data_IF_250933872850
#
_entry.id   IF_250933872850
#
_cell.length_a   1.000
_cell.length_b   1.000
_cell.length_c   1.000
_cell.angle_alpha   90.00
_cell.angle_beta   90.00
_cell.angle_gamma   90.00
#
_symmetry.space_group_name_H-M   'P 1'
#
loop_
_entity.id
_entity.type
_entity.pdbx_description
1 polymer ?
#
# COMPACT_ATOMS: atom_id res chain seq x y z
N UNK A 1 -26.31 -15.16 5.28
CA UNK A 1 -27.27 -13.45 4.47
C UNK A 1 -27.11 -12.54 5.75
N UNK A 2 -26.62 -11.21 5.24
CA UNK A 2 -26.01 -10.71 6.14
C UNK A 2 -27.45 -9.88 6.55
N UNK A 3 -28.06 -9.10 7.91
CA UNK A 3 -29.37 -8.71 8.08
C UNK A 3 -28.78 -6.89 7.79
N UNK A 4 -29.34 -6.62 7.40
CA UNK A 4 -29.53 -4.80 6.62
C UNK A 4 -30.37 -3.89 7.91
N UNK A 5 -29.94 -3.64 8.69
CA UNK A 5 -30.58 -2.55 9.82
C UNK A 5 -30.22 -0.86 9.01
N UNK A 6 -31.69 -0.57 9.00
CA UNK A 6 -32.13 1.20 8.13
C UNK A 6 -32.09 1.83 9.55
N UNK A 7 -30.51 2.74 9.15
CA UNK A 7 -31.19 4.07 10.73
C UNK A 7 -31.05 5.28 10.11
N UNK A 8 -31.47 5.93 10.60
CA UNK A 8 -32.08 7.48 10.07
C UNK A 8 -31.57 8.24 11.33
N UNK A 9 -30.96 9.42 10.50
CA UNK A 9 -30.23 10.33 11.12
C UNK A 9 -30.45 11.75 10.61
N UNK A 10 -30.85 12.87 11.51
CA UNK A 10 -31.17 13.89 11.41
C UNK A 10 -30.10 15.34 11.91
N UNK A 11 -29.64 16.05 11.26
CA UNK A 11 -28.80 16.86 11.22
C UNK A 11 -28.86 18.38 10.80
N UNK A 12 -28.13 19.56 11.32
CA UNK A 12 -28.54 20.52 10.34
C UNK A 12 -27.13 21.02 9.35
N UNK A 13 -25.96 20.25 10.17
CA UNK A 13 -24.74 19.72 8.65
C UNK A 13 -24.17 18.71 8.86
N UNK A 14 -23.11 17.76 7.90
CA UNK A 14 -23.36 16.74 7.40
C UNK A 14 -21.96 17.28 7.06
N UNK A 15 -20.77 16.65 7.69
CA UNK A 15 -19.37 16.25 7.13
C UNK A 15 -18.81 15.12 6.72
N UNK A 16 -18.30 15.08 5.92
CA UNK A 16 -18.52 13.48 4.82
C UNK A 16 -16.99 13.59 4.69
N UNK A 17 -15.87 13.10 5.54
CA UNK A 17 -14.83 12.56 6.14
C UNK A 17 -13.97 11.54 5.37
N UNK A 18 -14.74 10.35 4.36
CA UNK A 18 -14.78 9.40 4.38
C UNK A 18 -13.42 9.05 3.69
N UNK A 19 -12.59 9.49 3.30
CA UNK A 19 -11.78 9.60 2.60
C UNK A 19 -11.83 9.04 1.21
N UNK A 20 -10.61 9.36 0.00
CA UNK A 20 -11.02 8.74 -1.13
C UNK A 20 -10.69 7.61 -1.37
N UNK A 21 -9.21 7.37 -0.52
CA UNK A 21 -8.61 5.76 -0.56
C UNK A 21 -8.49 5.03 0.14
N UNK A 22 -9.60 4.94 0.62
CA UNK A 22 -10.36 3.97 2.04
C UNK A 22 -10.65 2.75 1.56
N UNK A 23 -10.88 2.45 -0.32
CA UNK A 23 -11.05 1.42 -0.93
C UNK A 23 -9.75 0.91 -1.08
N UNK A 24 -9.98 -0.76 -0.53
CA UNK A 24 -8.75 -1.36 -0.93
C UNK A 24 -9.37 -1.87 -2.24
N UNK A 25 -7.84 -1.68 -3.10
CA UNK A 25 -8.29 -2.11 -4.30
C UNK A 25 -7.16 -2.93 -4.71
N UNK A 26 -7.22 -4.44 -4.75
CA UNK A 26 -6.44 -5.63 -4.84
C UNK A 26 -6.92 -5.71 -6.14
N UNK A 27 -5.62 -5.75 -7.47
CA UNK A 27 -6.64 -6.26 -9.02
C UNK A 27 -6.41 -7.74 -9.00
N UNK A 28 -6.75 -8.78 -9.94
CA UNK A 28 -6.83 -9.68 -9.94
C UNK A 28 -5.42 -10.01 -11.20
N UNK A 29 -4.80 -10.73 -9.62
CA UNK A 29 -3.40 -10.96 -10.67
C UNK A 29 -4.15 -12.84 -10.88
N UNK A 30 -3.46 -13.24 -12.28
CA UNK A 30 -3.64 -14.85 -12.29
C UNK A 30 -2.47 -15.15 -11.14
N UNK A 31 -3.57 -16.64 -10.85
CA UNK A 31 -1.97 -17.55 -9.63
C UNK A 31 -1.85 -17.00 -8.21
N UNK A 32 -2.65 -15.85 -8.23
CA UNK A 32 -2.29 -15.48 -6.97
C UNK A 32 -3.16 -16.04 -5.88
N UNK A 33 -4.27 -16.30 -6.01
CA UNK A 33 -4.95 -17.25 -5.19
C UNK A 33 -3.47 -18.37 -4.71
N UNK A 34 -3.26 -18.98 -5.67
CA UNK A 34 -2.06 -19.93 -5.26
C UNK A 34 -0.81 -19.70 -4.87
N UNK A 35 -0.62 -18.29 -4.89
CA UNK A 35 0.80 -18.04 -4.63
C UNK A 35 0.93 -18.91 -2.80
N UNK A 36 2.04 -19.05 -2.27
CA UNK A 36 2.30 -19.69 -1.41
C UNK A 36 2.67 -19.25 -0.16
N UNK A 37 2.93 -17.74 -0.12
CA UNK A 37 3.55 -16.81 0.41
C UNK A 37 2.30 -15.47 0.72
N UNK A 38 2.57 -15.13 1.59
CA UNK A 38 1.67 -14.09 2.00
C UNK A 38 1.66 -12.74 0.94
N UNK A 39 -0.35 -12.39 0.78
CA UNK A 39 -0.15 -11.73 -0.12
C UNK A 39 -1.21 -10.18 0.80
N UNK A 40 -0.76 -9.20 1.12
CA UNK A 40 -1.25 -7.97 1.38
C UNK A 40 -1.61 -6.77 0.80
N UNK A 41 -2.50 -6.37 1.53
CA UNK A 41 -2.93 -4.59 0.41
C UNK A 41 -2.34 -3.22 1.54
N UNK A 42 -1.70 -2.69 0.60
CA UNK A 42 -0.70 -1.66 1.51
C UNK A 42 -1.74 -0.59 3.09
N UNK A 43 -2.83 -0.84 2.88
CA UNK A 43 -3.80 -0.85 4.18
C UNK A 43 -3.62 -1.76 5.17
N UNK A 44 -3.52 -2.70 4.77
CA UNK A 44 -3.14 -3.99 6.03
C UNK A 44 -1.78 -3.59 6.18
N UNK A 45 -0.71 -3.39 5.55
CA UNK A 45 0.61 -3.15 6.01
C UNK A 45 0.66 -2.39 7.57
N UNK A 46 2.07 -2.82 8.22
CA UNK A 46 2.42 -2.23 9.40
C UNK A 46 4.26 -2.00 9.76
N UNK A 47 4.89 -2.68 9.80
CA UNK A 47 5.64 -2.53 9.48
C UNK A 47 7.07 -3.64 9.33
N UNK A 48 7.72 -3.14 7.99
CA UNK A 48 8.80 -4.18 7.89
C UNK A 48 9.09 -5.21 8.67
N UNK A 49 9.83 -5.16 9.38
CA UNK A 49 10.02 -6.07 10.83
C UNK A 49 9.37 -6.79 10.32
N UNK A 50 8.16 -7.00 10.66
CA UNK A 50 7.35 -8.60 10.07
C UNK A 50 8.16 -9.58 9.01
N UNK A 51 9.16 -8.97 8.08
CA UNK A 51 9.65 -9.20 7.35
C UNK A 51 10.63 -9.44 6.59
N UNK A 52 11.04 -9.80 7.74
CA UNK A 52 13.28 -9.75 7.64
C UNK A 52 13.51 -10.63 7.17
N UNK A 53 14.47 -10.69 6.70
CA UNK A 53 15.27 -11.55 5.88
C UNK A 53 14.37 -12.40 4.84
N UNK A 54 13.00 -12.11 4.47
CA UNK A 54 12.09 -12.56 3.27
C UNK A 54 12.77 -11.77 1.65
N UNK A 55 12.04 -12.31 0.82
CA UNK A 55 12.07 -11.99 -0.67
C UNK A 55 10.50 -11.33 -0.48
N UNK A 56 10.27 -9.98 -0.87
CA UNK A 56 9.35 -9.17 -0.78
C UNK A 56 9.35 -8.18 -2.23
N UNK A 57 8.10 -8.66 -2.64
CA UNK A 57 7.61 -7.59 -4.12
C UNK A 57 6.40 -6.66 -3.84
N UNK A 58 6.58 -5.83 -3.91
CA UNK A 58 6.24 -4.45 -3.52
C UNK A 58 5.60 -4.13 -5.50
N UNK A 59 4.03 -4.33 -5.10
CA UNK A 59 3.46 -4.16 -6.64
C UNK A 59 2.81 -2.14 -6.76
N UNK A 60 3.34 -1.63 -7.68
CA UNK A 60 2.84 -0.20 -7.28
C UNK A 60 3.88 0.63 -6.80
N UNK A 61 4.03 1.91 -6.79
CA UNK A 61 4.72 2.91 -7.22
C UNK A 61 4.79 4.13 -6.61
N UNK A 62 3.38 4.58 -6.39
CA UNK A 62 2.59 5.39 -5.70
C UNK A 62 3.15 5.71 -4.65
N UNK A 63 2.88 6.87 -3.67
CA UNK A 63 3.27 7.01 -2.14
C UNK A 63 3.65 6.06 -1.35
N UNK A 64 2.32 5.53 -1.40
CA UNK A 64 2.81 4.20 -0.43
C UNK A 64 3.50 3.29 -0.27
N UNK A 65 3.70 2.60 -1.96
CA UNK A 65 4.90 1.57 -2.83
C UNK A 65 6.08 1.91 -2.19
N UNK A 66 6.39 3.34 -2.45
CA UNK A 66 7.61 3.57 -1.99
C UNK A 66 7.45 3.69 -0.69
N UNK A 67 7.24 4.09 -0.06
CA UNK A 67 7.35 4.39 1.68
C UNK A 67 7.76 2.78 2.17
N UNK A 68 6.47 1.65 1.63
CA UNK A 68 6.36 0.82 2.08
C UNK A 68 7.97 -0.09 1.72
N UNK A 69 8.67 0.07 0.31
CA UNK A 69 9.82 -0.53 -0.36
C UNK A 69 11.06 -0.40 0.83
N UNK A 70 11.11 1.70 1.12
CA UNK A 70 11.82 1.75 2.20
C UNK A 70 11.80 1.32 3.25
N UNK A 71 10.94 1.07 3.82
CA UNK A 71 10.65 0.27 5.13
C UNK A 71 11.50 -1.12 5.10
N UNK A 72 11.05 -1.89 4.05
CA UNK A 72 11.30 -3.32 3.97
C UNK A 72 12.92 -3.45 3.98
N UNK A 73 13.01 -2.03 2.76
CA UNK A 73 14.91 -2.16 2.79
C UNK A 73 15.59 -2.39 3.82
N UNK A 74 14.89 -1.15 4.64
CA UNK A 74 15.60 -0.54 6.18
C UNK A 74 15.43 -1.70 6.80
N UNK A 75 14.20 -2.80 7.11
CA UNK A 75 14.90 -3.88 7.70
C UNK A 75 15.31 -5.18 7.43
N UNK A 76 16.18 -5.05 6.48
CA UNK A 76 17.00 -6.09 5.65
C UNK A 76 16.55 -7.11 4.97
N UNK A 77 15.40 -6.71 4.79
CA UNK A 77 14.50 -7.35 3.40
C UNK A 77 14.95 -7.16 1.98
N UNK A 78 15.14 -8.85 1.56
CA UNK A 78 15.23 -8.55 -0.79
C UNK A 78 13.93 -7.72 -1.09
N UNK A 79 13.68 -6.64 -1.31
CA UNK A 79 13.06 -6.36 -1.88
C UNK A 79 12.89 -5.30 -3.14
N UNK A 80 12.31 -5.93 -4.05
CA UNK A 80 11.56 -5.62 -5.43
C UNK A 80 10.67 -4.69 -5.39
N UNK A 81 10.65 -4.06 -6.38
CA UNK A 81 9.07 -2.97 -6.75
C UNK A 81 8.86 -3.18 -8.40
N UNK A 82 7.57 -3.85 -9.11
CA UNK A 82 6.76 -3.66 -9.63
C UNK A 82 6.07 -2.91 -10.16
N UNK A 83 6.31 -1.86 -11.31
CA UNK A 83 6.25 -0.51 -11.61
C UNK A 83 5.60 -0.68 -13.33
N UNK A 84 4.23 -0.51 -13.49
CA UNK A 84 3.32 -0.55 -14.37
C UNK A 84 3.39 0.52 -15.43
N UNK A 85 3.38 1.89 -14.96
CA UNK A 85 3.54 2.78 -15.30
C UNK A 85 4.67 3.84 -14.84
N UNK A 86 5.73 4.57 -15.95
CA UNK A 86 6.49 5.31 -15.71
C UNK A 86 6.27 6.33 -14.47
N UNK A 87 6.38 6.57 -13.84
CA UNK A 87 6.52 7.67 -12.29
C UNK A 87 6.61 9.12 -13.31
N UNK A 88 5.77 9.59 -13.00
CA UNK A 88 6.25 11.61 -13.05
C UNK A 88 6.52 11.68 -12.07
N UNK A 89 7.66 11.73 -11.59
CA UNK A 89 8.19 12.46 -10.31
C UNK A 89 8.36 14.07 -9.92
N UNK A 90 6.62 13.91 -9.27
CA UNK A 90 7.21 15.37 -9.14
C UNK A 90 7.87 15.99 -7.47
N UNK A 91 9.17 16.36 -8.26
CA UNK A 91 10.24 17.48 -7.52
C UNK A 91 10.24 16.82 -5.93
N UNK A 92 9.33 16.64 -4.96
CA UNK A 92 9.83 16.98 -3.65
C UNK A 92 10.24 15.14 -2.75
N UNK A 93 10.24 14.46 -3.91
CA UNK A 93 10.17 13.02 -3.00
C UNK A 93 11.46 12.52 -3.34
N UNK A 94 12.37 13.09 -4.78
CA UNK A 94 13.38 12.59 -5.13
C UNK A 94 14.59 12.84 -4.15
N UNK A 95 14.21 14.37 -3.49
CA UNK A 95 15.13 14.71 -2.80
C UNK A 95 15.44 13.80 -1.51
N UNK A 96 14.85 13.05 -1.02
CA UNK A 96 14.49 12.55 0.28
C UNK A 96 15.42 10.98 -0.26
N UNK A 97 15.07 10.37 -1.81
CA UNK A 97 15.65 9.32 -2.33
C UNK A 97 16.84 9.33 -2.24
N UNK A 98 17.16 10.32 -3.20
CA UNK A 98 18.90 10.18 -3.49
C UNK A 98 20.28 10.29 -2.01
N UNK A 99 19.39 11.04 -0.91
CA UNK A 99 20.12 11.21 0.34
C UNK A 99 20.33 9.90 1.07
N UNK A 100 19.34 9.03 0.87
CA UNK A 100 19.04 7.38 1.51
C UNK A 100 20.16 6.14 1.16
N UNK A 101 20.23 6.80 -0.28
CA UNK A 101 21.19 5.58 -1.28
C UNK A 101 22.53 5.99 -1.10
N UNK A 102 23.04 7.65 -0.56
CA UNK A 102 24.51 8.10 -0.07
C UNK A 102 24.40 7.79 0.68
#
# INVERSE_FOLDING_TARGET
MAKSTLVRFTTKFLVVASGENSAENIPMIPGLRSFPGDVIHSSSYKSGKSYSDMNVLVVGSGNSGMEIAYDLAAHGDNTSIVIRSPLHPTGTIYFQWLRAIS
#
